data_IF_781948404761
#
_entry.id   IF_781948404761
#
_cell.length_a   1.000
_cell.length_b   1.000
_cell.length_c   1.000
_cell.angle_alpha   90.00
_cell.angle_beta   90.00
_cell.angle_gamma   90.00
#
_symmetry.space_group_name_H-M   'P 1'
#
loop_
_entity.id
_entity.type
_entity.pdbx_description
1 polymer ?
#
# COMPACT_ATOMS: atom_id res chain seq x y z
N UNK A 1 0.57 -10.85 10.42
CA UNK A 1 1.59 -10.52 9.47
C UNK A 1 1.70 -10.02 8.50
N UNK A 2 2.51 -8.75 8.25
CA UNK A 2 2.06 -8.04 7.06
C UNK A 2 3.03 -7.86 6.06
N UNK A 3 2.40 -8.44 5.00
CA UNK A 3 3.22 -9.13 3.86
C UNK A 3 2.58 -8.03 3.22
N UNK A 4 3.68 -6.99 2.19
CA UNK A 4 3.29 -6.09 1.23
C UNK A 4 3.78 -6.71 0.34
N UNK A 5 2.78 -6.46 -0.78
CA UNK A 5 2.91 -6.83 -2.04
C UNK A 5 2.87 -5.71 -2.98
N UNK A 6 4.10 -5.61 -4.51
CA UNK A 6 3.64 -4.34 -5.39
C UNK A 6 2.44 -4.08 -5.79
N UNK A 7 1.22 -4.90 -5.62
CA UNK A 7 0.14 -4.42 -6.01
C UNK A 7 -0.74 -3.65 -5.09
N UNK A 8 0.25 -3.72 -3.96
CA UNK A 8 -0.12 -2.83 -2.60
C UNK A 8 0.04 -1.32 -2.63
N UNK A 9 0.96 -1.02 -3.63
CA UNK A 9 1.67 0.20 -3.29
C UNK A 9 1.55 1.31 -4.92
N UNK A 10 1.68 2.54 -4.53
CA UNK A 10 1.22 3.21 -5.71
C UNK A 10 1.91 2.99 -6.59
N UNK A 11 1.65 3.70 -8.13
CA UNK A 11 2.72 3.46 -9.33
C UNK A 11 4.05 4.29 -9.15
N UNK A 12 4.35 4.34 -7.95
CA UNK A 12 5.53 5.16 -8.04
C UNK A 12 5.89 4.74 -6.73
N UNK A 13 5.37 3.65 -6.24
CA UNK A 13 6.35 2.95 -5.17
C UNK A 13 5.92 3.82 -3.37
N UNK A 14 5.51 5.09 -3.80
CA UNK A 14 5.60 6.14 -2.12
C UNK A 14 4.71 5.73 -1.47
N UNK A 15 3.73 5.35 -1.99
CA UNK A 15 2.01 5.33 -1.36
C UNK A 15 2.29 3.70 -1.52
N UNK A 16 2.05 2.78 0.47
CA UNK A 16 1.83 1.21 0.56
C UNK A 16 0.54 1.31 1.43
N UNK A 17 -0.99 0.83 0.92
CA UNK A 17 -1.91 0.79 1.21
C UNK A 17 -2.20 -0.97 1.44
N UNK A 18 -2.23 -1.81 2.78
CA UNK A 18 -2.66 -2.78 2.50
C UNK A 18 -3.04 -3.29 3.80
N UNK A 19 -3.76 -4.50 3.63
CA UNK A 19 -4.57 -5.03 4.79
C UNK A 19 -3.89 -6.12 5.10
N UNK A 20 -4.17 -6.66 6.65
CA UNK A 20 -3.54 -7.31 7.27
C UNK A 20 -4.37 -8.18 7.59
N UNK A 21 -4.18 -9.73 7.83
CA UNK A 21 -4.89 -11.04 8.56
C UNK A 21 -6.02 -11.08 9.63
N UNK A 22 -5.62 -9.46 10.64
CA UNK A 22 -6.50 -9.20 11.29
C UNK A 22 -7.71 -7.71 11.07
N UNK A 23 -7.82 -7.99 9.34
CA UNK A 23 -7.94 -6.85 8.74
C UNK A 23 -7.83 -5.52 8.98
N UNK A 24 -6.66 -5.43 9.43
CA UNK A 24 -5.98 -3.57 9.71
C UNK A 24 -5.49 -3.13 8.56
N UNK A 25 -5.92 -2.20 8.23
CA UNK A 25 -4.92 -1.22 7.23
C UNK A 25 -3.85 -0.34 7.61
N UNK A 26 -3.10 -0.68 6.58
CA UNK A 26 -1.28 0.04 7.10
C UNK A 26 -1.06 0.93 5.67
N UNK A 27 -1.33 2.56 6.31
CA UNK A 27 -1.02 2.91 4.82
C UNK A 27 0.50 3.42 5.46
N UNK A 28 1.49 3.35 4.72
CA UNK A 28 3.06 4.26 4.58
C UNK A 28 3.49 4.97 3.39
N UNK A 29 4.15 6.30 3.98
CA UNK A 29 4.74 6.91 2.81
C UNK A 29 6.09 6.62 2.99
N UNK A 30 6.24 5.86 1.49
CA UNK A 30 7.61 6.28 1.59
C UNK A 30 8.70 7.10 0.81
N UNK A 31 9.38 7.29 1.65
CA UNK A 31 10.10 8.63 1.31
C UNK A 31 11.17 8.77 -0.38
N UNK A 32 11.55 9.41 -0.79
CA UNK A 32 12.53 9.18 -2.45
C UNK A 32 14.00 8.51 -1.57
N UNK A 33 14.47 7.72 -1.94
CA UNK A 33 15.46 7.49 -2.27
C UNK A 33 16.58 8.10 -1.80
N UNK A 34 16.54 9.52 -2.70
CA UNK A 34 17.58 10.52 -2.08
C UNK A 34 17.40 11.27 -0.78
N UNK A 35 16.20 10.63 0.01
CA UNK A 35 15.93 10.79 1.51
C UNK A 35 15.44 9.95 2.30
N UNK A 36 16.03 8.91 1.76
CA UNK A 36 16.17 7.57 3.12
C UNK A 36 15.97 8.10 4.26
N UNK A 37 16.83 9.16 4.43
CA UNK A 37 16.55 9.29 5.80
C UNK A 37 15.30 10.20 6.91
N UNK A 38 14.54 10.74 5.56
CA UNK A 38 13.92 11.46 5.90
C UNK A 38 12.42 10.38 6.66
N UNK A 39 12.22 11.27 7.87
CA UNK A 39 10.84 10.47 8.71
C UNK A 39 9.73 9.68 7.36
N UNK A 40 9.82 8.64 7.78
CA UNK A 40 8.30 8.16 6.96
C UNK A 40 6.87 8.08 7.91
N UNK A 41 5.89 8.68 7.30
CA UNK A 41 4.96 8.80 8.49
C UNK A 41 4.24 7.27 7.97
N UNK A 42 3.71 6.74 9.09
CA UNK A 42 2.67 5.35 8.82
C UNK A 42 1.25 5.86 9.61
N UNK A 43 0.75 5.44 9.79
CA UNK A 43 -0.72 5.46 9.83
C UNK A 43 -1.80 3.98 9.99
N UNK A 44 -2.15 3.43 10.93
CA UNK A 44 -2.73 2.18 11.12
C UNK A 44 -4.09 2.36 11.59
N UNK A 45 -4.88 2.05 10.81
CA UNK A 45 -6.29 1.68 11.11
C UNK A 45 -6.50 0.23 11.76
N UNK A 46 -6.60 0.24 13.50
CA UNK A 46 -6.66 -0.92 14.00
C UNK A 46 -8.40 -1.24 14.12
N UNK A 47 -8.22 -2.67 13.91
CA UNK A 47 -9.32 -3.08 13.93
C UNK A 47 -10.65 -3.25 15.05
N UNK A 48 -9.66 -3.00 16.53
CA UNK A 48 -10.37 -2.52 17.85
C UNK A 48 -10.86 -1.61 17.95
N UNK A 49 -10.65 -0.43 17.20
CA UNK A 49 -11.83 0.63 17.31
C UNK A 49 -12.45 0.98 16.36
N UNK A 50 -13.45 1.57 16.46
CA UNK A 50 -15.06 1.74 15.51
C UNK A 50 -14.35 2.38 14.36
N UNK A 51 -14.30 1.27 12.84
CA UNK A 51 -14.37 1.60 11.93
C UNK A 51 -14.98 2.52 11.02
N UNK A 52 -15.13 3.82 10.39
CA UNK A 52 -15.91 4.30 10.04
C UNK A 52 -16.09 3.47 8.91
N UNK A 53 -17.58 3.50 8.25
CA UNK A 53 -17.76 1.92 7.26
C UNK A 53 -16.99 2.90 5.65
N UNK A 54 -17.36 4.32 5.46
CA UNK A 54 -17.20 5.26 4.50
C UNK A 54 -15.46 5.23 4.51
N UNK A 55 -14.80 4.93 5.66
CA UNK A 55 -13.40 5.13 5.68
C UNK A 55 -13.24 3.74 5.06
N UNK A 56 -13.32 2.76 5.43
CA UNK A 56 -13.31 1.20 5.03
C UNK A 56 -13.07 0.82 3.90
N UNK A 57 -14.47 1.62 3.19
CA UNK A 57 -14.87 1.41 1.49
C UNK A 57 -13.89 2.64 0.52
N UNK A 58 -13.58 3.48 1.41
CA UNK A 58 -12.55 4.50 0.55
C UNK A 58 -10.83 3.76 0.33
N UNK A 59 -10.87 3.20 1.66
CA UNK A 59 -9.29 2.27 1.42
C UNK A 59 -9.12 1.09 0.63
N UNK A 60 -10.31 0.29 0.39
CA UNK A 60 -10.84 -0.62 -0.77
C UNK A 60 -10.61 0.00 -1.41
N UNK A 61 -11.67 0.52 -2.40
CA UNK A 61 -11.47 1.43 -3.35
C UNK A 61 -10.24 1.69 -3.92
N UNK A 62 -9.36 2.50 -3.08
CA UNK A 62 -8.01 2.65 -3.02
C UNK A 62 -6.61 1.71 -3.48
N UNK A 63 -6.94 0.49 -2.58
CA UNK A 63 -6.21 -0.77 -2.95
C UNK A 63 -6.69 -1.42 -4.24
N UNK A 64 -7.87 -1.34 -4.51
CA UNK A 64 -8.00 -1.70 -5.85
C UNK A 64 -7.61 -0.79 -7.12
N UNK A 65 -7.52 0.47 -7.21
CA UNK A 65 -7.21 1.37 -8.02
C UNK A 65 -5.60 1.17 -7.83
N UNK A 66 -5.05 0.91 -6.99
CA UNK A 66 -3.68 0.79 -6.94
C UNK A 66 -3.11 -0.30 -7.24
N UNK A 67 -3.87 -1.52 -7.46
CA UNK A 67 -3.45 -3.46 -7.64
C UNK A 67 -3.77 -3.16 -9.69
N UNK A 68 -4.80 -2.43 -9.87
CA UNK A 68 -5.04 -2.02 -11.61
C UNK A 68 -4.22 -0.97 -12.29
N UNK A 69 -3.68 -0.07 -11.61
CA UNK A 69 -2.66 0.48 -12.45
C UNK A 69 -1.50 -0.16 -12.37
N UNK A 70 -0.78 -1.09 -11.56
CA UNK A 70 0.07 -1.39 -11.74
C UNK A 70 -0.15 -3.21 -12.49
N UNK A 71 -1.30 -3.73 -12.69
CA UNK A 71 -1.69 -4.54 -13.43
C UNK A 71 -0.91 -3.72 -15.52
N UNK A 72 -2.11 -2.35 -15.30
CA UNK A 72 -1.49 -1.98 -16.45
C UNK A 72 -0.54 -1.55 -16.66
N UNK A 73 0.52 -0.83 -15.90
CA UNK A 73 2.03 -0.84 -15.74
C UNK A 73 2.78 -1.08 -14.46
N UNK A 74 3.22 -2.33 -14.37
CA UNK A 74 4.32 -2.75 -13.68
C UNK A 74 5.00 -2.05 -12.83
N UNK A 75 5.33 -2.03 -11.51
CA UNK A 75 6.41 -1.37 -10.58
C UNK A 75 7.52 -1.66 -11.12
N UNK A 76 8.60 -0.19 -11.46
CA UNK A 76 9.63 -1.03 -11.83
C UNK A 76 10.59 -2.08 -11.06
N UNK A 77 11.34 -3.26 -11.49
CA UNK A 77 11.73 -4.38 -10.80
C UNK A 77 10.64 -5.42 -10.60
N UNK A 78 9.40 -5.46 -10.76
CA UNK A 78 8.45 -6.99 -10.89
C UNK A 78 9.10 -7.51 -12.19
N UNK A 79 9.67 -7.28 -12.90
CA UNK A 79 10.19 -8.41 -14.31
C UNK A 79 11.53 -9.02 -13.50
N UNK A 80 11.05 -9.64 -13.22
CA UNK A 80 11.94 -10.82 -12.61
C UNK A 80 11.90 -11.77 -13.67
N UNK A 81 12.57 -12.00 -14.58
CA UNK A 81 13.02 -13.43 -15.57
C UNK A 81 12.18 -14.07 -15.99
N UNK A 82 11.41 -13.58 -17.45
CA UNK A 82 11.16 -15.04 -18.26
C UNK A 82 12.49 -15.77 -18.46
N UNK A 83 12.93 -16.74 -17.62
CA UNK A 83 13.35 -18.05 -18.18
C UNK A 83 12.63 -18.37 -19.25
#
# INVERSE_FOLDING_TARGET
MLIERPEDMSRDGRLAVCRDSEGDFHIRVIPPAERSDDYAPSVEFVAHCSRSPRTVAALEALMEAMRLDNEERPLPGQFTDSE
#
